data_IF_840920793714
#
_entry.id   IF_840920793714
#
_cell.length_a   1.000
_cell.length_b   1.000
_cell.length_c   1.000
_cell.angle_alpha   90.00
_cell.angle_beta   90.00
_cell.angle_gamma   90.00
#
_symmetry.space_group_name_H-M   'P 1'
#
loop_
_entity.id
_entity.type
_entity.pdbx_description
1 polymer ?
#
# COMPACT_ATOMS: atom_id res chain seq x y z
N UNK A 1 9.70 0.95 -9.48
CA UNK A 1 9.13 1.79 -8.47
C UNK A 1 8.33 2.72 -8.73
N UNK A 2 6.87 3.19 -8.48
CA UNK A 2 5.91 3.56 -8.87
C UNK A 2 5.24 5.23 -8.77
N UNK A 3 5.54 6.20 -7.80
CA UNK A 3 4.81 7.12 -7.00
C UNK A 3 6.28 8.15 -6.41
N UNK A 4 6.26 9.00 -7.68
CA UNK A 4 6.80 10.23 -7.48
C UNK A 4 5.97 11.07 -6.42
N UNK A 5 6.39 11.75 -5.10
CA UNK A 5 5.52 11.91 -4.18
C UNK A 5 4.42 13.29 -4.34
N UNK A 6 3.90 13.07 -5.58
CA UNK A 6 2.98 14.66 -5.73
C UNK A 6 1.93 14.39 -7.30
N UNK A 7 2.07 13.01 -7.86
CA UNK A 7 0.90 12.83 -8.70
C UNK A 7 1.27 11.26 -9.20
N UNK A 8 0.13 10.40 -9.73
CA UNK A 8 0.27 9.73 -10.47
C UNK A 8 0.60 10.11 -12.06
N UNK A 9 1.56 9.76 -12.60
CA UNK A 9 1.79 10.18 -14.02
C UNK A 9 0.85 9.27 -14.78
N UNK A 10 0.46 10.14 -15.82
CA UNK A 10 -1.08 9.54 -17.00
C UNK A 10 -0.46 8.25 -18.20
N UNK A 11 0.88 8.43 -17.74
CA UNK A 11 1.42 7.01 -18.67
C UNK A 11 1.55 6.01 -17.91
N UNK A 12 1.42 5.86 -16.66
CA UNK A 12 1.40 4.62 -15.29
C UNK A 12 0.37 3.64 -15.76
N UNK A 13 -0.27 3.96 -16.09
CA UNK A 13 -1.47 2.99 -15.94
C UNK A 13 -1.05 2.11 -17.51
N UNK A 14 -0.43 2.61 -18.72
CA UNK A 14 -0.26 2.09 -19.81
C UNK A 14 1.43 1.13 -19.55
N UNK A 15 2.25 2.16 -18.85
CA UNK A 15 3.14 0.83 -18.42
C UNK A 15 2.80 -0.35 -17.57
N UNK A 16 2.31 -0.15 -16.68
CA UNK A 16 1.41 -1.22 -15.49
C UNK A 16 0.77 -2.13 -17.04
N UNK A 17 0.04 -1.84 -17.73
CA UNK A 17 -0.33 -2.71 -18.81
C UNK A 17 0.59 -3.38 -19.25
N UNK A 18 1.44 -3.22 -19.67
CA UNK A 18 2.89 -3.49 -20.95
C UNK A 18 3.59 -4.53 -20.06
N UNK A 19 3.90 -3.84 -18.51
CA UNK A 19 4.53 -5.15 -17.80
C UNK A 19 3.56 -6.15 -17.47
N UNK A 20 2.86 -5.95 -17.25
CA UNK A 20 1.16 -7.53 -16.53
C UNK A 20 1.29 -8.36 -17.94
N UNK A 21 1.25 -7.46 -19.50
CA UNK A 21 1.52 -8.36 -20.27
C UNK A 21 2.52 -9.10 -20.42
N UNK A 22 3.68 -9.15 -20.02
CA UNK A 22 5.06 -9.73 -20.22
C UNK A 22 5.50 -10.59 -18.72
N UNK A 23 4.44 -10.85 -18.07
CA UNK A 23 4.25 -11.67 -16.84
C UNK A 23 4.82 -10.92 -15.46
N UNK A 24 5.23 -9.37 -15.64
CA UNK A 24 6.18 -8.65 -14.71
C UNK A 24 4.70 -8.17 -13.98
N UNK A 25 5.08 -8.59 -12.87
CA UNK A 25 3.88 -7.61 -11.61
C UNK A 25 4.57 -6.57 -10.88
N UNK A 26 3.82 -5.67 -11.31
CA UNK A 26 4.49 -4.28 -11.03
C UNK A 26 4.35 -4.08 -9.22
N UNK A 27 5.14 -3.39 -8.51
CA UNK A 27 5.12 -3.09 -7.22
C UNK A 27 4.46 -1.18 -7.47
N UNK A 28 3.29 -0.95 -6.81
CA UNK A 28 3.01 0.52 -6.12
C UNK A 28 3.39 0.66 -4.81
N UNK A 29 4.50 1.58 -4.62
CA UNK A 29 5.41 1.73 -3.36
C UNK A 29 4.60 2.91 -2.62
N UNK A 30 4.61 2.99 -1.01
CA UNK A 30 3.73 3.56 -0.40
C UNK A 30 2.71 4.83 -0.81
N UNK A 31 1.74 4.29 -1.13
CA UNK A 31 0.75 4.84 -2.02
C UNK A 31 -0.18 5.77 -0.77
N UNK A 32 0.05 5.83 0.24
CA UNK A 32 -0.16 6.01 1.37
C UNK A 32 0.63 7.40 1.68
N UNK A 33 1.36 7.88 1.11
CA UNK A 33 2.41 8.84 1.42
C UNK A 33 1.89 10.00 0.05
N UNK A 34 1.27 8.90 -1.42
CA UNK A 34 1.37 10.40 -2.45
C UNK A 34 -0.60 11.21 -1.46
N UNK A 35 -0.43 12.57 -1.89
CA UNK A 35 -1.28 13.39 -1.89
C UNK A 35 -2.52 13.10 -2.65
N UNK A 36 -2.80 12.50 -3.66
CA UNK A 36 -4.01 12.03 -4.67
C UNK A 36 -4.66 11.11 -4.09
N UNK A 37 -3.64 10.07 -3.50
CA UNK A 37 -4.57 8.63 -2.89
C UNK A 37 -4.81 8.86 -1.33
N UNK A 38 -3.67 10.32 -0.91
CA UNK A 38 -4.36 9.94 0.72
C UNK A 38 -5.48 10.71 0.59
N UNK A 39 -5.55 11.76 -0.29
CA UNK A 39 -7.09 12.66 -0.25
C UNK A 39 -8.22 11.75 -0.76
N UNK A 40 -7.60 11.04 -2.02
CA UNK A 40 -9.12 9.85 -2.49
C UNK A 40 -8.53 8.34 -2.66
N UNK A 41 -8.52 7.44 -1.19
CA UNK A 41 -8.27 6.09 -1.32
C UNK A 41 -8.50 5.16 -2.34
N UNK A 42 -9.69 5.56 -2.83
CA UNK A 42 -9.96 4.77 -3.59
C UNK A 42 -9.87 4.25 -4.56
N UNK A 43 -8.73 5.71 -5.46
CA UNK A 43 -7.87 5.58 -6.69
C UNK A 43 -6.90 4.62 -6.80
N UNK A 44 -6.46 3.78 -5.27
CA UNK A 44 -5.60 2.74 -5.46
C UNK A 44 -6.34 1.55 -6.07
N UNK A 45 -7.43 1.40 -6.06
CA UNK A 45 -8.78 -0.29 -6.85
C UNK A 45 -8.03 0.17 -8.04
N UNK A 46 -7.80 0.84 -9.06
CA UNK A 46 -7.20 1.05 -10.41
C UNK A 46 -6.21 0.06 -10.50
N UNK A 47 -5.55 0.32 -9.78
CA UNK A 47 -4.26 -0.24 -9.87
C UNK A 47 -3.88 -1.94 -9.56
N UNK A 48 -4.92 -2.33 -8.14
CA UNK A 48 -5.13 -3.64 -7.85
C UNK A 48 -6.08 -4.04 -9.29
N UNK A 49 -7.19 -3.64 -9.44
CA UNK A 49 -7.52 -4.27 -10.88
C UNK A 49 -6.64 -4.89 -11.76
N UNK A 50 -5.62 -4.02 -12.02
CA UNK A 50 -4.58 -4.79 -12.77
C UNK A 50 -3.49 -5.43 -12.61
N UNK A 51 -3.91 -6.01 -11.39
CA UNK A 51 -3.12 -6.74 -10.99
C UNK A 51 -1.83 -6.22 -10.23
N UNK A 52 -1.54 -5.34 -9.70
CA UNK A 52 -0.59 -4.60 -9.02
C UNK A 52 -0.82 -4.74 -7.93
N UNK A 53 0.65 -5.05 -7.15
CA UNK A 53 0.61 -5.22 -5.66
C UNK A 53 1.39 -3.89 -4.99
N UNK A 54 1.05 -4.09 -3.63
CA UNK A 54 0.61 -2.86 -3.17
C UNK A 54 1.72 -2.92 -1.97
N UNK A 55 3.17 -1.98 -1.55
CA UNK A 55 3.58 -1.97 -0.20
C UNK A 55 3.53 -0.80 0.48
N UNK A 56 3.37 -0.86 1.40
CA UNK A 56 3.29 0.26 2.74
C UNK A 56 4.36 0.08 3.29
N UNK A 57 4.90 1.62 3.78
CA UNK A 57 5.91 1.96 4.61
C UNK A 57 5.64 1.97 5.97
N UNK A 58 6.60 0.63 6.76
CA UNK A 58 6.16 0.93 8.13
C UNK A 58 5.98 1.87 9.10
N UNK A 59 6.90 2.80 8.68
CA UNK A 59 6.89 3.82 9.16
C UNK A 59 5.89 4.49 9.40
N UNK A 60 4.85 4.35 8.18
CA UNK A 60 3.72 5.17 7.91
C UNK A 60 2.38 4.66 8.59
N UNK A 61 2.60 3.37 8.97
CA UNK A 61 1.83 2.17 9.81
C UNK A 61 1.73 2.57 11.34
N UNK A 62 3.09 2.88 11.51
CA UNK A 62 3.77 3.04 13.51
C UNK A 62 3.17 4.11 13.59
N UNK A 63 2.69 5.35 12.28
CA UNK A 63 2.16 6.55 12.85
C UNK A 63 3.52 7.44 13.24
N UNK A 64 4.54 7.47 12.04
CA UNK A 64 5.75 8.04 12.04
C UNK A 64 5.33 9.67 11.25
N UNK A 65 5.02 9.67 10.27
CA UNK A 65 4.21 10.40 9.34
C UNK A 65 2.84 11.33 9.97
N UNK A 66 2.29 11.07 11.02
CA UNK A 66 0.86 11.37 11.24
C UNK A 66 -0.50 10.78 11.10
N UNK A 67 -1.36 11.34 11.99
CA UNK A 67 -2.29 10.10 11.63
C UNK A 67 -3.01 10.00 10.36
N UNK A 68 -2.98 11.19 9.98
CA UNK A 68 -3.89 11.00 8.36
C UNK A 68 -3.24 9.66 7.48
N UNK A 69 -2.02 9.41 7.74
CA UNK A 69 -1.01 8.60 6.89
C UNK A 69 -1.46 7.59 7.55
N UNK A 70 -1.26 7.01 8.93
CA UNK A 70 -1.42 5.95 9.74
C UNK A 70 -3.03 5.30 9.03
N UNK A 71 -4.22 6.20 9.36
CA UNK A 71 -5.49 5.78 9.10
C UNK A 71 -5.49 5.18 7.68
N UNK A 72 -5.25 5.60 6.81
CA UNK A 72 -4.83 5.73 5.70
C UNK A 72 -4.56 4.16 5.26
N UNK A 73 -3.11 3.85 5.75
CA UNK A 73 -2.32 2.54 5.76
C UNK A 73 -3.46 1.73 5.99
N UNK A 74 -3.71 1.76 7.45
CA UNK A 74 -4.95 1.08 8.21
C UNK A 74 -6.28 0.69 7.26
N UNK A 75 -6.63 1.14 6.28
CA UNK A 75 -7.78 1.65 5.44
C UNK A 75 -7.04 0.32 4.27
N UNK A 76 -5.90 0.37 4.01
CA UNK A 76 -5.67 -0.43 2.86
C UNK A 76 -5.23 -1.84 3.34
N UNK A 77 -4.69 -2.04 4.88
CA UNK A 77 -4.42 -3.70 5.26
C UNK A 77 -5.78 -4.05 5.27
N UNK A 78 -6.89 -3.60 5.87
CA UNK A 78 -8.22 -3.82 6.32
C UNK A 78 -8.81 -4.02 5.00
N UNK A 79 -8.56 -3.60 4.24
CA UNK A 79 -9.05 -3.65 2.77
C UNK A 79 -8.41 -4.53 2.08
N UNK A 80 -7.60 -5.34 2.76
CA UNK A 80 -6.62 -6.53 2.22
C UNK A 80 -6.19 -6.30 1.07
N UNK A 81 -5.84 -4.59 0.71
CA UNK A 81 -4.94 -3.89 -0.75
C UNK A 81 -3.29 -3.41 -0.52
N UNK A 82 -3.03 -4.23 0.94
CA UNK A 82 -1.94 -4.12 0.58
C UNK A 82 -1.26 -5.36 0.76
N UNK A 83 0.23 -6.34 -0.05
CA UNK A 83 0.13 -6.90 -0.04
C UNK A 83 1.58 -7.34 0.86
N UNK A 84 2.49 -6.68 1.48
CA UNK A 84 3.50 -6.48 2.72
C UNK A 84 4.17 -4.90 2.85
N UNK A 85 5.01 -5.00 4.52
CA UNK A 85 5.20 -3.88 4.75
C UNK A 85 6.91 -3.82 3.90
N UNK A 86 7.74 -2.48 3.72
CA UNK A 86 9.36 -2.34 3.84
C UNK A 86 9.48 -0.85 4.69
N UNK A 87 10.49 -0.83 4.69
CA UNK A 87 11.41 0.07 5.74
C UNK A 87 11.87 1.51 4.96
N UNK A 88 11.41 1.31 3.78
CA UNK A 88 11.59 2.56 2.66
C UNK A 88 13.22 3.24 2.78
N UNK A 89 14.60 2.55 3.06
CA UNK A 89 15.64 2.49 3.11
C UNK A 89 16.13 3.14 2.57
N UNK A 90 16.52 4.49 3.21
CA UNK A 90 17.67 5.87 3.05
C UNK A 90 18.36 6.11 4.37
N UNK A 91 19.66 4.91 4.72
CA UNK A 91 20.38 5.26 6.08
C UNK A 91 19.81 5.26 7.16
N UNK A 92 19.87 4.25 8.20
CA UNK A 92 20.57 4.64 9.57
C UNK A 92 19.67 3.30 10.67
N UNK A 93 20.16 2.39 11.31
CA UNK A 93 20.05 1.53 12.10
C UNK A 93 18.28 1.38 12.77
N UNK A 94 17.79 3.14 12.92
CA UNK A 94 16.63 2.59 13.73
C UNK A 94 15.16 2.07 12.46
N UNK A 95 15.37 1.51 11.32
CA UNK A 95 14.46 0.78 10.83
C UNK A 95 14.22 -0.79 10.70
N UNK A 96 15.07 -1.13 11.27
CA UNK A 96 14.94 -2.67 11.66
C UNK A 96 14.03 -2.97 12.97
N UNK A 97 14.08 -1.86 13.70
CA UNK A 97 12.96 -1.72 14.74
C UNK A 97 11.51 -1.39 14.23
N UNK A 98 11.41 -0.40 13.27
CA UNK A 98 9.91 0.15 12.64
C UNK A 98 9.67 -1.17 11.70
N UNK A 99 10.46 -2.17 11.32
CA UNK A 99 9.42 -3.10 10.29
C UNK A 99 8.92 -3.98 11.79
N UNK A 100 9.47 -4.20 12.40
CA UNK A 100 9.15 -5.21 13.62
C UNK A 100 8.29 -4.38 14.91
N UNK A 101 8.08 -3.49 14.47
CA UNK A 101 7.25 -2.29 15.49
C UNK A 101 5.52 -2.57 14.37
N UNK A 102 5.93 -2.35 13.17
CA UNK A 102 4.77 -2.82 12.87
C UNK A 102 4.12 -3.95 11.81
N UNK A 103 5.17 -4.87 11.71
CA UNK A 103 4.71 -6.34 12.44
C UNK A 103 3.79 -7.07 13.56
N UNK A 104 4.42 -6.44 14.64
CA UNK A 104 3.72 -6.52 16.01
C UNK A 104 2.39 -5.78 15.83
N UNK A 105 1.96 -4.72 15.74
CA UNK A 105 1.09 -3.76 15.41
C UNK A 105 0.00 -4.54 14.59
N UNK A 106 0.34 -5.17 13.75
CA UNK A 106 -0.78 -5.52 12.34
C UNK A 106 -0.91 -7.19 13.36
N UNK A 107 -0.14 -7.72 13.91
CA UNK A 107 -0.18 -9.14 14.34
C UNK A 107 -1.47 -8.73 15.61
N UNK A 108 -1.10 -7.59 16.42
CA UNK A 108 -1.96 -7.00 17.19
C UNK A 108 -3.45 -6.71 17.00
N UNK A 109 -3.63 -6.35 15.76
CA UNK A 109 -4.80 -5.32 15.03
C UNK A 109 -5.43 -6.19 14.32
N UNK A 110 -4.77 -7.03 13.65
CA UNK A 110 -5.77 -8.21 12.47
C UNK A 110 -5.21 -9.62 12.58
N UNK A 111 -4.64 -10.16 13.40
CA UNK A 111 -3.85 -11.51 14.04
C UNK A 111 -2.51 -11.85 13.46
N UNK A 112 -2.09 -12.69 14.27
CA UNK A 112 -1.03 -13.76 13.15
C UNK A 112 -0.38 -14.02 12.28
N UNK A 113 -2.27 -14.80 11.50
CA UNK A 113 -2.24 -14.94 10.10
C UNK A 113 -1.81 -14.07 9.17
N UNK A 114 -2.53 -12.64 10.11
CA UNK A 114 -2.13 -11.53 8.53
C UNK A 114 -0.81 -11.29 8.60
N UNK A 115 -0.10 -10.98 9.73
CA UNK A 115 1.36 -11.02 10.26
C UNK A 115 2.22 -11.87 8.91
N UNK A 116 1.72 -13.22 9.14
CA UNK A 116 2.74 -14.09 8.57
C UNK A 116 2.67 -14.11 7.22
N UNK A 117 1.21 -13.68 6.30
CA UNK A 117 0.86 -13.58 5.59
C UNK A 117 1.69 -12.47 4.68
N UNK A 118 1.97 -11.47 5.19
CA UNK A 118 2.30 -10.02 4.95
C UNK A 118 4.10 -10.80 4.80
N UNK A 119 4.53 -11.34 5.60
CA UNK A 119 6.07 -12.36 5.24
C UNK A 119 6.10 -13.03 4.33
N UNK A 120 5.46 -13.99 4.25
CA UNK A 120 4.95 -15.01 2.91
C UNK A 120 5.04 -14.22 1.60
N UNK A 121 4.59 -13.26 1.52
CA UNK A 121 4.22 -12.37 0.75
C UNK A 121 5.65 -11.57 -0.22
N UNK A 122 6.07 -11.19 1.16
CA UNK A 122 7.61 -10.41 0.85
C UNK A 122 8.75 -11.41 0.70
N UNK A 123 8.50 -12.74 0.73
CA UNK A 123 9.21 -13.86 0.32
C UNK A 123 9.05 -14.35 -0.76
N UNK A 124 8.03 -14.59 -1.33
CA UNK A 124 7.52 -14.54 -2.40
C UNK A 124 7.63 -13.37 -3.59
N UNK A 125 7.59 -12.60 -3.27
CA UNK A 125 8.09 -11.53 -4.14
C UNK A 125 9.78 -11.62 -4.27
N UNK A 126 10.19 -11.77 -3.13
CA UNK A 126 11.58 -11.73 -3.74
C UNK A 126 12.27 -13.38 -4.47
N UNK A 127 11.56 -14.12 -4.29
CA UNK A 127 11.52 -15.09 -5.20
C UNK A 127 11.29 -14.96 -6.39
N UNK A 128 9.89 -14.27 -6.80
CA UNK A 128 9.16 -14.43 -7.88
C UNK A 128 8.03 -14.97 -8.04
N UNK A 129 7.89 -15.82 -6.81
CA UNK A 129 6.49 -16.59 -7.19
C UNK A 129 5.51 -15.42 -6.85
N UNK A 130 4.14 -15.87 -7.41
CA UNK A 130 2.90 -15.13 -7.85
C UNK A 130 2.33 -14.87 -6.09
N UNK A 131 1.84 -13.66 -6.29
CA UNK A 131 1.36 -13.02 -4.59
C UNK A 131 -0.27 -12.75 -5.35
N UNK A 132 -1.10 -13.52 -4.11
CA UNK A 132 -2.47 -13.50 -4.57
C UNK A 132 -3.02 -12.55 -3.20
N UNK A 133 -3.77 -11.28 -3.45
CA UNK A 133 -4.50 -10.21 -2.58
C UNK A 133 -6.02 -10.66 -2.46
N UNK A 134 -6.65 -10.65 -1.77
CA UNK A 134 -7.83 -10.98 -1.46
C UNK A 134 -8.62 -9.40 -0.91
N UNK A 135 -8.60 -8.49 -2.00
CA UNK A 135 -8.69 -7.25 -1.57
C UNK A 135 -10.55 -6.92 -1.98
N UNK A 136 -10.70 -5.71 -1.28
CA UNK A 136 -12.26 -5.45 -1.32
C UNK A 136 -12.34 -3.56 -1.82
N UNK A 137 -12.75 -3.25 -1.90
CA UNK A 137 -12.84 -1.95 -3.09
C UNK A 137 -13.47 -0.86 -1.46
N UNK A 138 -12.60 -0.15 -1.05
CA UNK A 138 -13.16 1.18 -0.25
C UNK A 138 -14.44 2.23 -0.54
N UNK A 139 -15.04 2.54 0.30
CA UNK A 139 -16.27 3.03 0.19
C UNK A 139 -15.79 4.56 -0.65
N UNK A 140 -16.36 4.94 -1.61
CA UNK A 140 -16.31 6.18 -2.19
C UNK A 140 -16.80 7.14 -0.94
N UNK A 141 -15.53 8.06 -0.83
CA UNK A 141 -16.08 9.46 -0.03
C UNK A 141 -17.15 10.01 -0.46
N UNK A 142 -18.22 10.69 -0.04
CA UNK A 142 -19.32 11.08 -0.55
C UNK A 142 -18.77 12.55 -1.02
N UNK A 143 -18.44 13.09 -1.67
CA UNK A 143 -18.45 14.65 -2.06
C UNK A 143 -19.34 15.42 -1.21
N UNK A 144 -19.01 16.19 0.20
CA UNK A 144 -20.27 17.16 0.58
C UNK A 144 -20.63 17.88 -0.16
N UNK A 145 -21.32 17.96 -0.89
CA UNK A 145 -21.85 19.39 -1.87
C UNK A 145 -22.36 20.54 -0.74
N UNK A 146 -21.09 21.51 -0.73
CA UNK A 146 -21.53 22.17 0.33
C UNK A 146 -22.56 23.28 -0.78
N UNK A 147 -23.80 22.87 -0.71
CA UNK A 147 -25.10 23.63 -1.42
C UNK A 147 -24.81 24.75 -0.59
N UNK A 148 -24.58 26.42 -1.15
CA UNK A 148 -24.89 27.38 -1.09
C UNK A 148 -26.28 28.16 -0.33
N UNK A 149 -26.34 28.31 0.90
CA UNK A 149 -27.34 28.86 1.30
C UNK A 149 -27.39 29.91 1.58
#
# INVERSE_FOLDING_TARGET
MLTPSNEVPHYTKNMVYELTRRGITPIVVHPERNKEILANPQNLQEFLEMGVLVQITASSYTGLFGKEIEDCSREFIKAGQCAFFASDAHDLPRRQYQLSEALDKLAKEFGEDKKQKYLDNAQAVINGDPVYLNWQPLPKKRKKFLGLF
#
